data_IF_110233754184
#
_entry.id   IF_110233754184
#
_cell.length_a   1.000
_cell.length_b   1.000
_cell.length_c   1.000
_cell.angle_alpha   90.00
_cell.angle_beta   90.00
_cell.angle_gamma   90.00
#
_symmetry.space_group_name_H-M   'P 1'
#
loop_
_entity.id
_entity.type
_entity.pdbx_description
1 polymer ?
#
# COMPACT_ATOMS: atom_id res chain seq x y z
N UNK A 1 -10.97 -20.60 -6.13
CA UNK A 1 -11.09 -18.98 -5.53
C UNK A 1 -9.81 -18.56 -6.24
N UNK A 2 -9.96 -17.67 -7.23
CA UNK A 2 -9.08 -16.86 -7.97
C UNK A 2 -9.61 -15.10 -7.83
N UNK A 3 -8.39 -15.14 -7.17
CA UNK A 3 -8.04 -13.16 -6.93
C UNK A 3 -7.52 -12.68 -7.42
N UNK A 4 -7.38 -11.11 -7.30
CA UNK A 4 -6.14 -10.39 -7.53
C UNK A 4 -6.66 -9.14 -6.60
N UNK A 5 -5.28 -9.24 -6.29
CA UNK A 5 -4.84 -8.24 -4.72
C UNK A 5 -4.88 -6.72 -5.22
N UNK A 6 -5.99 -5.94 -5.81
CA UNK A 6 -5.58 -4.77 -6.51
C UNK A 6 -5.48 -3.74 -5.37
N UNK A 7 -4.26 -2.81 -5.55
CA UNK A 7 -3.13 -1.96 -5.09
C UNK A 7 -4.06 -0.16 -5.34
N UNK A 8 -4.49 -0.23 -6.47
CA UNK A 8 -4.86 1.15 -6.58
C UNK A 8 -3.87 1.90 -7.46
N UNK A 9 -2.80 1.07 -7.68
CA UNK A 9 -1.52 1.81 -8.50
C UNK A 9 -1.44 1.31 -10.38
N UNK A 10 -0.65 2.31 -10.64
CA UNK A 10 -0.12 1.49 -11.97
C UNK A 10 -0.36 0.00 -12.17
N UNK A 11 0.80 -0.85 -11.33
CA UNK A 11 0.18 -1.97 -11.94
C UNK A 11 -0.78 -2.75 -11.70
N UNK A 12 -1.52 -2.45 -10.33
CA UNK A 12 -3.12 -3.16 -10.07
C UNK A 12 -3.74 -2.82 -11.38
N UNK A 13 -4.05 -1.30 -11.76
CA UNK A 13 -4.84 -0.45 -13.01
C UNK A 13 -4.40 -1.32 -14.40
N UNK A 14 -3.17 -1.69 -14.76
CA UNK A 14 -2.29 -2.84 -16.21
C UNK A 14 -3.13 -3.62 -16.12
N UNK A 15 -2.97 -4.05 -14.57
CA UNK A 15 -3.69 -5.33 -14.49
C UNK A 15 -5.30 -5.93 -14.73
N UNK A 16 -5.34 -4.78 -14.01
CA UNK A 16 -7.37 -4.79 -14.53
C UNK A 16 -7.61 -4.23 -16.26
N UNK A 17 -6.87 -3.72 -16.62
CA UNK A 17 -7.22 -3.06 -18.04
C UNK A 17 -6.91 -4.80 -18.97
N UNK A 18 -5.21 -5.51 -18.26
CA UNK A 18 -5.23 -6.82 -18.95
C UNK A 18 -6.26 -7.84 -19.28
N UNK A 19 -6.79 -7.93 -17.97
CA UNK A 19 -8.30 -8.66 -17.34
C UNK A 19 -9.17 -8.62 -18.59
N UNK A 20 -9.54 -6.84 -18.40
CA UNK A 20 -10.51 -6.80 -19.46
C UNK A 20 -10.68 -6.94 -20.76
N UNK A 21 -9.51 -6.82 -21.11
CA UNK A 21 -8.71 -7.34 -22.64
C UNK A 21 -8.77 -9.03 -22.64
N UNK A 22 -9.14 -9.56 -21.70
CA UNK A 22 -9.16 -11.21 -21.75
C UNK A 22 -7.42 -11.58 -22.21
N UNK A 23 -6.15 -10.87 -21.23
CA UNK A 23 -4.81 -11.12 -21.51
C UNK A 23 -4.65 -11.63 -20.03
N UNK A 24 -5.50 -11.28 -18.88
CA UNK A 24 -5.24 -12.16 -17.90
C UNK A 24 -6.77 -12.79 -17.48
N UNK A 25 -6.56 -13.89 -17.02
CA UNK A 25 -7.77 -14.65 -16.43
C UNK A 25 -8.01 -14.23 -14.92
N UNK A 26 -8.46 -13.11 -14.71
CA UNK A 26 -8.59 -12.49 -13.17
C UNK A 26 -10.08 -11.81 -13.66
N UNK A 27 -11.75 -12.51 -13.28
CA UNK A 27 -12.34 -12.01 -12.81
C UNK A 27 -13.18 -10.87 -11.30
N UNK A 28 -12.09 -11.58 -10.11
CA UNK A 28 -12.28 -10.94 -9.58
C UNK A 28 -11.20 -10.09 -8.56
N UNK A 29 -10.95 -8.45 -8.32
CA UNK A 29 -10.15 -7.80 -7.87
C UNK A 29 -10.78 -7.51 -6.20
N UNK A 30 -9.42 -6.91 -5.90
CA UNK A 30 -9.71 -6.94 -4.03
C UNK A 30 -8.80 -5.99 -3.78
N UNK A 31 -9.73 -4.49 -3.87
CA UNK A 31 -9.10 -3.54 -2.89
C UNK A 31 -9.07 -3.28 -1.22
N UNK A 32 -8.18 -3.53 -0.69
CA UNK A 32 -7.92 -3.31 0.88
C UNK A 32 -7.96 -1.46 1.10
N UNK A 33 -9.14 -1.38 1.06
CA UNK A 33 -8.78 0.13 1.78
C UNK A 33 -8.64 0.59 3.28
N UNK A 34 -7.40 0.96 4.10
CA UNK A 34 -6.93 1.12 4.79
C UNK A 34 -7.74 2.00 6.13
N UNK A 35 -8.55 3.06 5.31
CA UNK A 35 -9.61 3.67 5.81
C UNK A 35 -9.49 5.35 5.52
N UNK A 36 -10.59 5.60 4.58
CA UNK A 36 -10.87 6.91 3.88
C UNK A 36 -10.16 7.97 4.91
N UNK A 37 -9.30 7.72 6.13
CA UNK A 37 -8.85 8.89 7.07
C UNK A 37 -7.01 8.49 7.08
N UNK A 38 -6.65 7.20 5.94
CA UNK A 38 -5.63 6.64 6.01
C UNK A 38 -4.99 6.52 4.44
N UNK A 39 -5.74 6.38 3.74
CA UNK A 39 -5.99 6.03 1.75
C UNK A 39 -5.41 7.38 1.61
N UNK A 40 -4.80 7.74 0.64
CA UNK A 40 -4.91 8.74 -0.31
C UNK A 40 -5.98 9.41 -1.01
N UNK A 41 -6.74 10.63 -0.63
CA UNK A 41 -7.82 10.96 -1.15
C UNK A 41 -7.87 10.51 -2.78
N UNK A 42 -6.78 11.29 -3.36
CA UNK A 42 -6.71 11.01 -5.04
C UNK A 42 -6.02 9.26 -5.59
N UNK A 43 -6.29 8.58 -4.16
CA UNK A 43 -6.42 7.26 -4.22
C UNK A 43 -7.57 6.97 -4.59
N UNK A 44 -8.35 7.16 -3.42
CA UNK A 44 -9.73 6.53 -3.23
C UNK A 44 -11.10 7.10 -4.67
N UNK A 45 -10.52 8.44 -5.01
CA UNK A 45 -11.10 9.00 -5.85
C UNK A 45 -11.21 8.32 -7.34
N UNK A 46 -9.61 8.24 -7.48
CA UNK A 46 -9.07 6.87 -8.43
C UNK A 46 -10.18 5.94 -8.60
N UNK A 47 -10.44 4.74 -8.03
CA UNK A 47 -11.28 3.88 -7.37
C UNK A 47 -12.20 4.17 -7.89
N UNK A 48 -13.10 4.56 -7.43
CA UNK A 48 -13.93 5.19 -7.25
C UNK A 48 -14.88 5.24 -8.92
N UNK A 49 -13.97 6.37 -8.71
CA UNK A 49 -14.35 7.53 -10.48
C UNK A 49 -14.37 6.53 -11.50
N UNK A 50 -12.92 5.95 -11.25
CA UNK A 50 -12.29 5.28 -12.67
C UNK A 50 -12.70 3.67 -12.66
N UNK A 51 -11.32 2.82 -11.76
CA UNK A 51 -11.47 2.11 -11.56
C UNK A 51 -12.70 0.86 -11.30
N UNK A 52 -13.30 0.77 -10.70
CA UNK A 52 -14.69 0.39 -10.40
C UNK A 52 -15.40 0.21 -11.57
N UNK A 53 -15.87 1.88 -11.83
CA UNK A 53 -17.09 1.72 -13.47
C UNK A 53 -16.36 1.36 -14.95
N UNK A 54 -14.84 1.36 -14.77
CA UNK A 54 -14.28 0.20 -15.84
C UNK A 54 -14.42 -1.02 -15.74
N UNK A 55 -14.06 -1.58 -14.30
CA UNK A 55 -14.54 -2.98 -14.36
C UNK A 55 -15.51 -3.73 -14.23
N UNK A 56 -16.83 -3.00 -13.69
CA UNK A 56 -18.13 -3.49 -13.76
C UNK A 56 -18.65 -3.24 -15.77
N UNK A 57 -18.07 -2.30 -16.39
CA UNK A 57 -18.14 -2.27 -17.95
C UNK A 57 -18.00 -3.45 -18.42
N UNK A 58 -16.59 -4.49 -17.96
CA UNK A 58 -15.91 -5.41 -18.16
C UNK A 58 -16.28 -6.79 -17.55
N UNK A 59 -17.62 -6.60 -17.05
CA UNK A 59 -18.09 -8.06 -15.77
C UNK A 59 -16.67 -8.38 -15.34
N UNK A 60 -16.18 -7.15 -15.12
CA UNK A 60 -15.45 -8.02 -13.38
C UNK A 60 -15.54 -6.92 -12.08
N UNK A 61 -15.33 -7.82 -11.30
CA UNK A 61 -15.85 -7.75 -9.77
C UNK A 61 -14.62 -6.84 -9.04
N UNK A 62 -14.53 -5.52 -9.03
CA UNK A 62 -13.79 -5.21 -7.86
C UNK A 62 -14.58 -4.47 -6.62
N UNK A 63 -14.26 -5.53 -5.51
CA UNK A 63 -14.46 -5.09 -4.08
C UNK A 63 -13.54 -4.63 -3.38
N UNK A 64 -14.74 -3.83 -2.46
CA UNK A 64 -13.47 -2.75 -1.42
C UNK A 64 -13.52 -2.89 -0.46
N UNK A 65 -12.60 -3.71 0.26
CA UNK A 65 -12.40 -4.24 1.87
C UNK A 65 -11.72 -3.68 2.89
N UNK A 66 -12.21 -3.71 3.98
CA UNK A 66 -11.93 -2.85 4.80
C UNK A 66 -11.73 -3.68 6.41
N UNK A 67 -10.86 -3.67 6.97
CA UNK A 67 -10.68 -4.11 8.34
C UNK A 67 -11.84 -4.07 9.27
N UNK A 68 -12.08 -5.00 10.24
CA UNK A 68 -13.18 -4.93 10.77
C UNK A 68 -12.27 -5.84 11.78
N UNK A 69 -13.08 -4.54 13.12
CA UNK A 69 -12.48 -4.75 14.52
C UNK A 69 -13.66 -6.02 15.41
N UNK A 70 -13.73 -7.17 16.32
CA UNK A 70 -14.26 -7.97 16.70
C UNK A 70 -15.56 -7.46 17.08
N UNK A 71 -15.83 -6.06 17.30
CA UNK A 71 -17.52 -6.01 17.74
C UNK A 71 -18.17 -5.10 16.08
N UNK A 72 -17.21 -5.23 15.33
CA UNK A 72 -17.57 -5.50 13.44
C UNK A 72 -17.40 -3.91 13.27
N UNK A 73 -17.10 -2.76 13.79
CA UNK A 73 -16.29 -1.94 13.88
C UNK A 73 -15.47 -1.24 12.60
N UNK A 74 -15.30 -0.59 12.01
CA UNK A 74 -14.12 -0.37 10.74
C UNK A 74 -13.30 -0.22 11.66
N UNK A 75 -11.94 -0.72 11.76
CA UNK A 75 -10.62 -0.13 11.89
C UNK A 75 -9.86 0.33 10.89
N UNK A 76 -9.34 1.88 10.97
CA UNK A 76 -8.40 2.39 10.43
C UNK A 76 -6.71 2.07 10.72
N UNK A 77 -5.74 2.65 9.56
CA UNK A 77 -4.91 2.58 10.34
C UNK A 77 -4.64 4.00 10.92
N UNK A 78 -4.82 4.73 10.34
CA UNK A 78 -4.83 6.50 11.56
C UNK A 78 -5.56 6.45 12.50
N UNK A 79 -6.74 5.89 12.74
CA UNK A 79 -7.58 5.49 14.09
C UNK A 79 -6.86 4.83 14.63
N UNK A 80 -6.31 3.63 14.42
CA UNK A 80 -4.75 2.53 14.74
C UNK A 80 -3.66 3.40 16.14
N UNK A 81 -3.07 4.39 14.85
CA UNK A 81 -2.31 5.29 15.33
C UNK A 81 -2.49 6.17 16.29
N UNK A 82 -3.54 6.87 16.54
CA UNK A 82 -4.49 8.11 16.84
C UNK A 82 -5.09 7.59 18.53
N UNK A 83 -5.60 6.32 18.62
CA UNK A 83 -5.86 5.63 19.21
C UNK A 83 -5.16 5.71 20.75
N UNK A 84 -6.22 6.52 21.74
CA UNK A 84 -5.75 6.78 23.13
C UNK A 84 -5.16 5.78 23.84
N UNK A 85 -4.10 5.80 24.56
CA UNK A 85 -3.49 4.59 25.12
C UNK A 85 -2.94 3.37 24.14
N UNK A 86 -2.77 3.50 23.23
CA UNK A 86 -2.29 3.24 21.79
C UNK A 86 -0.89 2.70 22.14
N UNK A 87 -0.02 1.89 22.12
CA UNK A 87 1.25 1.70 21.87
C UNK A 87 1.59 1.07 20.59
N UNK A 88 0.52 1.03 19.32
CA UNK A 88 0.67 0.51 18.21
C UNK A 88 1.74 1.44 17.15
N UNK A 89 2.22 1.06 16.59
CA UNK A 89 2.90 1.70 15.34
C UNK A 89 2.54 0.18 13.92
N UNK A 90 1.55 0.35 13.67
CA UNK A 90 1.70 -0.39 12.07
C UNK A 90 2.57 -0.15 11.32
N UNK A 91 2.81 0.95 10.85
CA UNK A 91 3.47 1.79 10.00
C UNK A 91 5.44 1.64 9.78
N UNK A 92 5.88 1.57 9.20
CA UNK A 92 7.12 1.67 8.96
C UNK A 92 7.80 3.25 9.90
N UNK A 93 7.63 4.04 10.26
CA UNK A 93 8.25 4.95 10.95
C UNK A 93 9.91 4.77 10.97
N UNK A 94 10.37 5.57 10.69
CA UNK A 94 11.81 5.87 10.68
C UNK A 94 12.02 5.88 12.32
N UNK A 95 13.07 4.86 12.71
CA UNK A 95 13.61 5.07 14.56
C UNK A 95 14.65 5.96 14.40
N UNK A 96 15.02 6.27 15.88
CA UNK A 96 16.18 7.00 15.69
C UNK A 96 17.62 6.82 15.54
N UNK A 97 17.56 5.65 14.59
CA UNK A 97 18.93 5.23 14.23
C UNK A 97 18.85 5.06 12.89
N UNK A 98 18.23 5.69 12.73
CA UNK A 98 17.61 5.72 11.02
C UNK A 98 16.82 4.11 10.67
N UNK A 99 16.89 3.13 11.29
CA UNK A 99 15.82 1.62 11.09
C UNK A 99 14.90 2.11 10.69
N UNK A 100 14.15 1.36 9.70
CA UNK A 100 12.93 0.99 9.38
C UNK A 100 11.82 0.12 10.85
N UNK A 101 10.72 0.84 11.26
CA UNK A 101 10.02 0.58 11.91
C UNK A 101 9.21 -0.61 11.27
N UNK A 102 8.22 -1.71 12.39
CA UNK A 102 7.89 -2.64 11.78
C UNK A 102 6.69 -2.22 11.00
N UNK A 103 6.65 -3.13 9.28
CA UNK A 103 5.68 -2.85 8.58
C UNK A 103 4.32 -3.86 8.68
N UNK A 104 3.77 -3.66 9.80
CA UNK A 104 2.57 -4.46 10.36
C UNK A 104 1.16 -3.90 9.32
N UNK A 105 0.93 -3.17 8.69
CA UNK A 105 0.12 -1.91 8.28
C UNK A 105 -0.43 -2.91 7.04
N UNK A 106 0.78 -3.63 6.10
CA UNK A 106 0.65 -4.36 5.07
C UNK A 106 -0.05 -5.82 5.54
N UNK A 107 0.54 -6.30 6.30
CA UNK A 107 -0.22 -7.44 6.84
C UNK A 107 -1.40 -7.85 7.83
N UNK A 108 -1.76 -6.99 8.48
CA UNK A 108 -2.89 -6.76 9.40
C UNK A 108 -4.18 -5.96 8.53
N UNK A 109 -3.87 -4.95 7.66
CA UNK A 109 -4.87 -4.19 6.70
C UNK A 109 -5.16 -4.63 5.57
N UNK A 110 -4.03 -5.38 5.12
CA UNK A 110 -4.03 -6.19 3.42
C UNK A 110 -4.53 -7.67 2.97
N UNK A 111 -3.54 -7.78 4.21
CA UNK A 111 -2.72 -9.52 3.66
C UNK A 111 -3.73 -10.41 4.05
N UNK A 112 -4.21 -10.14 5.41
CA UNK A 112 -5.31 -10.68 6.50
C UNK A 112 -6.62 -10.22 6.38
N UNK A 113 -7.06 -9.26 5.78
CA UNK A 113 -8.41 -8.75 5.48
C UNK A 113 -8.39 -9.66 4.12
N UNK A 114 -7.95 -9.68 2.52
CA UNK A 114 -8.16 -10.54 1.75
C UNK A 114 -8.09 -12.35 1.92
N UNK A 115 -6.79 -12.49 3.03
CA UNK A 115 -7.30 -13.77 4.20
C UNK A 115 -8.51 -14.24 4.58
N UNK A 116 -9.25 -13.64 5.03
CA UNK A 116 -10.40 -13.93 5.44
C UNK A 116 -11.42 -13.54 4.50
N UNK A 117 -11.52 -12.95 3.84
CA UNK A 117 -12.34 -12.98 2.42
C UNK A 117 -12.40 -13.83 1.29
N UNK A 118 -11.19 -14.41 1.34
CA UNK A 118 -11.28 -15.86 0.56
C UNK A 118 -11.43 -16.99 0.50
N UNK A 119 -11.31 -16.73 2.53
CA UNK A 119 -11.52 -18.40 3.10
C UNK A 119 -13.10 -17.90 3.22
N UNK A 120 -14.16 -17.34 3.40
CA UNK A 120 -15.49 -16.57 3.53
C UNK A 120 -16.07 -17.13 1.85
N UNK A 121 -15.17 -16.99 0.57
CA UNK A 121 -15.55 -18.18 -0.36
C UNK A 121 -15.32 -18.88 -0.40
N UNK A 122 -14.79 -20.04 0.41
CA UNK A 122 -14.72 -21.47 0.02
C UNK A 122 -13.07 -21.88 0.64
N UNK A 123 -11.81 -20.97 -0.03
CA UNK A 123 -10.51 -21.43 0.43
C UNK A 123 -10.76 -22.03 1.60
N UNK A 124 -9.69 -23.08 1.69
CA UNK A 124 -9.02 -23.44 2.91
C UNK A 124 -7.79 -24.34 2.27
N UNK A 125 -6.83 -25.43 3.12
CA UNK A 125 -5.85 -26.10 3.04
C UNK A 125 -5.52 -27.29 1.50
N UNK A 126 -7.55 -27.54 1.41
CA UNK A 126 -7.70 -28.61 0.57
C UNK A 126 -7.98 -28.08 -0.66
N UNK A 127 -8.43 -26.55 -0.59
CA UNK A 127 -8.72 -25.72 -1.68
C UNK A 127 -8.51 -24.58 -1.60
N UNK A 128 -7.07 -24.74 -1.63
CA UNK A 128 -6.64 -22.69 -1.58
C UNK A 128 -6.67 -22.25 -2.54
N UNK A 129 -6.79 -20.75 -2.18
CA UNK A 129 -7.30 -19.89 -3.41
C UNK A 129 -6.05 -19.19 -4.28
N UNK A 130 -6.33 -19.12 -5.14
CA UNK A 130 -4.94 -18.36 -6.31
C UNK A 130 -5.12 -16.85 -5.56
N UNK A 131 -4.16 -15.87 -5.30
CA UNK A 131 -4.08 -15.16 -5.03
C UNK A 131 -3.07 -13.92 -5.91
N UNK A 132 -3.50 -13.50 -7.21
CA UNK A 132 -2.61 -12.69 -7.80
C UNK A 132 -2.14 -11.35 -7.29
N UNK A 133 -0.75 -11.00 -7.40
CA UNK A 133 -0.26 -9.87 -6.96
C UNK A 133 0.68 -9.18 -7.67
N UNK A 134 0.41 -7.60 -8.51
CA UNK A 134 0.91 -6.94 -9.35
C UNK A 134 1.95 -7.03 -8.81
N UNK A 135 2.98 -7.23 -9.57
CA UNK A 135 4.44 -6.95 -9.46
C UNK A 135 5.19 -7.41 -10.72
N UNK A 136 5.38 -6.23 -11.19
CA UNK A 136 6.20 -6.08 -13.03
C UNK A 136 7.54 -6.69 -12.74
N UNK A 137 8.43 -6.98 -13.74
CA UNK A 137 9.51 -7.66 -14.31
C UNK A 137 10.82 -7.03 -14.10
N UNK A 138 10.60 -5.34 -13.15
CA UNK A 138 11.54 -4.69 -12.95
C UNK A 138 11.57 -4.82 -11.08
N UNK A 139 10.43 -5.47 -10.76
CA UNK A 139 10.52 -6.43 -8.68
C UNK A 139 10.34 -7.25 -8.96
N UNK A 140 11.38 -7.92 -9.44
CA UNK A 140 10.65 -9.52 -9.66
C UNK A 140 11.52 -10.11 -8.07
N UNK A 141 12.11 -9.44 -7.74
CA UNK A 141 13.07 -9.46 -6.16
C UNK A 141 11.95 -10.00 -5.32
N UNK A 142 10.90 -9.29 -5.33
CA UNK A 142 9.87 -9.33 -4.38
C UNK A 142 9.22 -10.63 -4.35
N UNK A 143 8.91 -11.45 -5.85
CA UNK A 143 8.08 -12.18 -5.89
C UNK A 143 8.33 -13.39 -5.03
N UNK A 144 9.40 -13.66 -4.43
CA UNK A 144 9.58 -14.93 -3.68
C UNK A 144 9.53 -14.36 -1.78
N UNK A 145 9.04 -13.28 -0.99
CA UNK A 145 9.61 -12.96 -0.16
C UNK A 145 8.65 -13.28 0.91
N UNK A 146 6.96 -13.68 0.73
CA UNK A 146 6.16 -13.98 1.63
C UNK A 146 6.03 -15.55 1.86
N UNK A 147 5.90 -15.73 3.20
CA UNK A 147 5.75 -16.95 3.60
C UNK A 147 4.06 -17.34 3.16
N UNK A 148 3.64 -18.30 2.47
CA UNK A 148 2.68 -18.61 2.17
C UNK A 148 1.39 -19.01 2.77
N UNK A 149 0.04 -18.84 3.08
CA UNK A 149 -0.31 -19.67 4.58
C UNK A 149 -1.51 -20.96 3.58
N UNK A 150 -1.62 -22.38 4.36
CA UNK A 150 -2.08 -23.21 3.58
C UNK A 150 -3.22 -22.78 2.70
N UNK A 151 -4.00 -22.39 3.12
CA UNK A 151 -5.40 -21.48 2.08
C UNK A 151 -4.98 -20.30 1.14
N UNK A 152 -4.08 -20.73 0.93
CA UNK A 152 -3.32 -19.96 -0.37
C UNK A 152 -2.49 -20.08 -1.29
N UNK A 153 -2.18 -19.47 -2.41
CA UNK A 153 -1.40 -20.20 -3.71
C UNK A 153 -0.69 -18.52 -4.01
N UNK A 154 0.34 -17.72 -4.17
CA UNK A 154 0.72 -16.63 -4.74
C UNK A 154 0.60 -16.79 -6.45
N UNK A 155 0.29 -15.81 -7.17
CA UNK A 155 0.11 -15.89 -8.54
C UNK A 155 1.25 -14.39 -8.89
N UNK A 156 1.86 -14.02 -9.97
CA UNK A 156 2.39 -13.00 -10.32
C UNK A 156 2.37 -13.26 -12.16
N UNK A 157 1.16 -12.59 -12.35
CA UNK A 157 0.47 -12.61 -13.70
C UNK A 157 1.05 -10.97 -14.52
N UNK A 158 1.81 -10.64 -14.20
CA UNK A 158 2.36 -9.63 -14.78
C UNK A 158 3.79 -10.07 -14.93
N UNK A 159 4.28 -10.89 -14.43
CA UNK A 159 6.18 -11.56 -14.58
C UNK A 159 5.95 -12.22 -15.72
N UNK A 160 4.67 -13.25 -15.46
CA UNK A 160 4.47 -14.16 -16.94
C UNK A 160 4.42 -13.38 -18.15
N UNK A 161 3.45 -12.19 -18.00
CA UNK A 161 3.20 -11.34 -19.56
C UNK A 161 4.31 -10.16 -19.50
N UNK A 162 5.68 -10.55 -18.61
CA UNK A 162 6.69 -9.37 -18.59
C UNK A 162 6.27 -7.98 -18.57
N UNK A 163 5.52 -7.79 -18.66
CA UNK A 163 4.86 -6.43 -18.07
C UNK A 163 6.20 -6.16 -17.34
N UNK A 164 7.06 -4.56 -17.87
CA UNK A 164 7.41 -3.84 -17.04
C UNK A 164 6.50 -2.44 -16.07
N UNK A 165 7.47 -1.84 -15.42
CA UNK A 165 6.26 -0.70 -14.70
C UNK A 165 6.72 0.06 -15.54
N UNK A 166 7.31 0.69 -16.35
CA UNK A 166 7.08 1.54 -17.71
C UNK A 166 5.98 1.29 -18.93
N UNK A 167 5.65 0.14 -18.86
CA UNK A 167 4.11 -0.65 -20.18
C UNK A 167 3.08 0.08 -19.27
N UNK A 168 2.96 -0.12 -17.86
CA UNK A 168 2.28 0.06 -17.46
C UNK A 168 1.27 1.49 -17.95
N UNK A 169 1.45 2.33 -18.18
CA UNK A 169 0.96 3.99 -18.25
C UNK A 169 0.63 3.89 -20.08
N UNK A 170 1.07 3.17 -20.44
CA UNK A 170 0.64 2.53 -22.16
C UNK A 170 -0.73 1.75 -22.06
N UNK A 171 -0.54 0.38 -20.94
CA UNK A 171 -1.62 -0.20 -21.31
C UNK A 171 -2.83 0.84 -20.37
N UNK A 172 -2.62 1.50 -19.58
CA UNK A 172 -3.82 2.11 -19.03
C UNK A 172 -4.16 3.06 -20.00
N UNK A 173 -3.25 3.82 -20.30
CA UNK A 173 -3.89 4.78 -21.73
C UNK A 173 -4.69 4.13 -22.13
N UNK A 174 -4.47 2.65 -23.04
CA UNK A 174 -5.14 2.01 -24.34
C UNK A 174 -6.27 1.66 -24.22
N UNK A 175 -6.94 2.19 -22.51
CA UNK A 175 -8.45 1.04 -22.36
C UNK A 175 -9.16 3.32 -22.02
N UNK A 176 -8.12 3.81 -22.21
CA UNK A 176 -9.08 5.30 -22.39
C UNK A 176 -9.10 5.78 -20.76
N UNK A 177 -8.28 5.08 -19.50
CA UNK A 177 -8.29 5.68 -18.50
C UNK A 177 -7.13 6.47 -18.45
N UNK A 178 -7.58 7.73 -17.14
CA UNK A 178 -6.00 8.81 -16.39
C UNK A 178 -5.27 7.86 -16.29
N UNK A 179 -4.48 8.52 -15.90
CA UNK A 179 -3.18 7.77 -14.86
C UNK A 179 -3.44 7.95 -13.66
N UNK A 180 -3.23 6.63 -12.64
CA UNK A 180 -3.81 6.46 -11.51
C UNK A 180 -2.43 7.40 -10.56
N UNK A 181 -3.19 7.91 -9.41
CA UNK A 181 -2.06 8.52 -8.05
C UNK A 181 -1.40 7.23 -7.64
N UNK A 182 -0.23 7.69 -7.12
CA UNK A 182 0.79 6.79 -6.49
C UNK A 182 -0.36 6.56 -5.47
N UNK A 183 -0.68 5.08 -5.55
CA UNK A 183 -1.31 4.31 -4.04
C UNK A 183 -0.14 4.09 -2.97
N UNK A 184 -0.71 5.27 -1.81
CA UNK A 184 0.06 4.97 -0.62
C UNK A 184 -1.22 6.05 0.41
N UNK A 185 -1.16 5.65 1.74
CA UNK A 185 -1.51 6.60 2.40
C UNK A 185 -0.50 8.11 2.68
N UNK A 186 -1.61 8.65 3.06
CA UNK A 186 -1.09 10.03 3.00
C UNK A 186 0.13 10.37 3.85
N UNK A 187 0.51 9.98 5.28
CA UNK A 187 1.46 9.67 5.53
C UNK A 187 2.51 8.29 5.91
N UNK A 188 2.51 7.96 4.57
CA UNK A 188 3.10 6.94 4.70
C UNK A 188 4.75 7.31 4.68
N UNK A 189 5.45 6.23 5.66
CA UNK A 189 7.40 6.70 6.01
C UNK A 189 7.85 6.24 4.53
N UNK A 190 7.25 5.61 3.95
CA UNK A 190 7.62 5.27 2.46
C UNK A 190 7.91 6.03 1.48
N UNK A 191 7.14 7.34 1.70
CA UNK A 191 7.33 8.62 0.48
C UNK A 191 8.82 8.69 0.19
N UNK A 192 8.76 8.77 -0.83
CA UNK A 192 10.24 10.15 -1.33
C UNK A 192 9.96 11.48 -1.10
N UNK A 193 11.19 11.91 -1.10
CA UNK A 193 11.69 13.14 -0.80
C UNK A 193 10.47 14.18 -1.95
N UNK A 194 10.38 13.64 -3.21
CA UNK A 194 10.00 14.50 -3.81
C UNK A 194 8.29 14.50 -3.78
N UNK A 195 7.57 13.33 -3.24
CA UNK A 195 6.49 12.94 -2.90
C UNK A 195 5.83 13.83 -1.56
N UNK A 196 6.77 14.36 -0.38
CA UNK A 196 6.61 14.42 0.81
C UNK A 196 6.69 16.09 0.14
N UNK A 197 7.45 16.61 -1.07
CA UNK A 197 7.78 17.99 -1.34
C UNK A 197 6.51 18.77 -2.59
N UNK A 198 5.68 17.34 -2.88
CA UNK A 198 4.80 18.05 -4.00
C UNK A 198 3.69 17.85 -3.27
N UNK A 199 3.49 17.40 -2.20
CA UNK A 199 2.61 17.28 -0.87
C UNK A 199 2.48 18.78 -0.15
N UNK A 200 3.93 19.23 -0.30
CA UNK A 200 3.70 20.40 0.79
C UNK A 200 2.97 21.66 -0.10
N UNK A 201 3.52 21.53 -0.91
CA UNK A 201 2.80 22.54 -2.16
C UNK A 201 1.64 22.19 -2.58
N UNK A 202 1.29 21.12 -3.05
CA UNK A 202 0.23 20.75 -3.89
C UNK A 202 -1.34 20.85 -2.53
N UNK A 203 -0.55 19.87 -2.06
CA UNK A 203 -1.60 19.90 -0.58
C UNK A 203 -1.35 20.00 0.63
N UNK A 204 -0.81 21.39 0.89
CA UNK A 204 -1.03 21.96 2.19
C UNK A 204 -1.44 21.10 4.09
N UNK A 205 -2.17 21.21 3.35
CA UNK A 205 -3.54 20.79 4.66
C UNK A 205 -3.13 19.26 5.00
N UNK A 206 -2.74 18.72 3.73
CA UNK A 206 -2.49 17.00 4.21
C UNK A 206 -1.33 17.21 4.55
N UNK A 207 0.19 17.80 4.24
CA UNK A 207 1.07 17.97 4.73
C UNK A 207 1.16 17.95 6.52
N UNK A 208 0.13 19.36 6.66
CA UNK A 208 0.50 19.41 8.18
C UNK A 208 -0.30 18.41 8.83
N UNK A 209 -1.10 18.03 8.22
CA UNK A 209 -1.56 16.88 9.06
C UNK A 209 -0.65 15.69 9.25
N UNK A 210 0.18 15.23 8.38
CA UNK A 210 0.99 14.52 8.42
C UNK A 210 2.02 14.90 9.25
N UNK A 211 2.58 15.95 9.59
CA UNK A 211 3.40 16.51 10.53
C UNK A 211 2.86 16.42 11.99
N UNK A 212 1.23 16.90 11.98
CA UNK A 212 0.75 16.69 13.40
C UNK A 212 0.76 15.46 14.08
N UNK A 213 0.32 14.07 12.76
CA UNK A 213 1.05 12.68 13.12
C UNK A 213 2.01 12.59 13.52
N UNK A 214 3.01 13.31 13.21
CA UNK A 214 4.36 12.60 13.58
C UNK A 214 4.29 13.19 15.18
N UNK A 215 4.02 14.01 15.61
CA UNK A 215 3.59 14.99 16.81
C UNK A 215 3.05 14.61 17.72
N UNK A 216 1.60 13.54 17.32
CA UNK A 216 0.72 12.70 18.20
C UNK A 216 1.98 11.69 18.46
N UNK A 217 2.15 10.90 17.90
CA UNK A 217 3.27 10.01 17.82
C UNK A 217 4.51 9.85 18.63
N UNK A 218 5.48 10.87 18.36
CA UNK A 218 6.20 11.13 19.36
C UNK A 218 6.17 11.85 20.73
N UNK A 219 4.98 12.58 21.12
CA UNK A 219 4.52 12.99 22.24
C UNK A 219 3.93 11.57 23.28
N UNK A 220 3.52 10.78 22.15
CA UNK A 220 3.26 9.82 23.02
C UNK A 220 4.63 8.82 23.62
N UNK A 221 5.76 8.83 22.73
CA UNK A 221 6.42 7.65 22.25
C UNK A 221 7.10 8.12 24.17
N UNK A 222 7.33 9.68 24.18
CA UNK A 222 7.75 9.96 25.02
C UNK A 222 7.25 9.69 26.60
N UNK A 223 5.96 9.56 26.25
CA UNK A 223 5.50 9.15 28.04
C UNK A 223 5.90 7.81 28.19
N UNK A 224 6.15 6.79 27.01
CA UNK A 224 6.71 5.71 27.25
C UNK A 224 7.86 5.62 27.20
N UNK A 225 8.57 6.85 27.56
CA UNK A 225 10.21 6.94 27.77
C UNK A 225 10.73 6.34 26.43
N UNK A 226 10.29 6.37 25.55
CA UNK A 226 11.02 5.70 23.97
C UNK A 226 11.59 6.65 23.20
N UNK A 227 12.66 6.95 22.11
CA UNK A 227 13.21 7.34 21.12
C UNK A 227 12.47 7.84 20.13
N UNK A 228 12.60 9.02 19.67
CA UNK A 228 11.59 9.52 18.93
C UNK A 228 11.62 8.81 17.88
N UNK A 229 10.77 8.86 16.47
CA UNK A 229 10.29 8.83 15.08
C UNK A 229 9.97 9.28 14.32
N UNK A 230 10.04 9.16 12.98
CA UNK A 230 10.31 10.18 12.05
C UNK A 230 9.35 9.56 10.58
N UNK A 231 8.69 10.10 10.10
CA UNK A 231 7.52 9.48 9.01
C UNK A 231 8.65 9.92 7.70
N UNK A 232 9.84 10.78 7.87
CA UNK A 232 10.48 11.00 6.40
C UNK A 232 12.05 10.16 6.92
N UNK A 233 12.96 9.68 6.03
CA UNK A 233 14.40 9.08 6.18
C UNK A 233 15.11 10.05 6.97
N UNK A 234 14.90 11.09 6.76
CA UNK A 234 15.82 12.21 7.20
C UNK A 234 16.38 12.25 8.50
N UNK A 235 15.57 11.79 9.78
CA UNK A 235 15.84 11.63 10.95
C UNK A 235 15.68 13.14 11.95
N UNK A 236 15.12 13.99 11.71
CA UNK A 236 14.51 14.55 11.69
C UNK A 236 12.86 15.21 11.56
N UNK A 237 11.90 15.85 12.26
CA UNK A 237 10.54 16.09 12.26
C UNK A 237 10.21 16.46 10.55
N UNK A 238 9.28 16.17 10.39
CA UNK A 238 9.09 16.15 8.64
C UNK A 238 9.11 17.44 8.25
N UNK A 239 8.35 18.51 9.40
CA UNK A 239 8.12 20.01 8.76
C UNK A 239 9.44 20.50 8.79
N UNK A 240 10.55 19.89 9.26
CA UNK A 240 11.93 20.99 9.42
C UNK A 240 12.86 19.95 8.25
N UNK A 241 12.01 18.94 7.73
CA UNK A 241 12.99 17.49 6.35
C UNK A 241 12.47 17.69 5.90
N UNK A 242 11.19 18.56 4.89
CA UNK A 242 10.96 19.64 3.82
C UNK A 242 10.74 20.89 4.45
N UNK A 243 11.32 21.72 3.59
CA UNK A 243 11.29 23.26 3.84
C UNK A 243 10.40 23.83 2.59
N UNK A 244 9.60 25.39 3.16
CA UNK A 244 8.85 25.63 1.77
C UNK A 244 9.71 26.32 0.57
N UNK A 245 9.77 26.33 -0.07
CA UNK A 245 10.57 26.23 -1.46
C UNK A 245 11.64 25.36 -2.00
N UNK A 246 11.46 24.60 -1.04
CA UNK A 246 12.25 23.24 -1.58
C UNK A 246 12.44 22.49 -3.26
N UNK A 247 12.67 22.63 -3.97
CA UNK A 247 13.11 21.75 -5.20
C UNK A 247 13.39 20.59 -5.18
N UNK A 248 12.79 19.43 -6.20
CA UNK A 248 13.36 18.28 -6.22
C UNK A 248 14.74 18.66 -7.49
N UNK A 249 15.80 18.29 -7.18
CA UNK A 249 16.52 18.38 -7.80
C UNK A 249 17.03 17.40 -8.40
N UNK A 250 15.90 16.11 -8.28
CA UNK A 250 16.72 14.99 -9.53
C UNK A 250 14.77 14.05 -8.82
N UNK A 251 14.01 14.28 -10.10
CA UNK A 251 13.31 12.83 -10.35
C UNK A 251 13.42 11.50 -10.69
N UNK A 252 13.35 11.08 -9.62
CA UNK A 252 13.88 9.38 -9.56
C UNK A 252 12.32 8.83 -9.64
N UNK A 253 12.07 8.51 -10.80
CA UNK A 253 10.81 7.66 -11.44
C UNK A 253 10.46 6.72 -10.24
N UNK A 254 11.56 6.02 -9.68
CA UNK A 254 11.20 4.34 -9.39
C UNK A 254 10.94 4.72 -7.73
N UNK A 255 9.72 4.30 -8.06
CA UNK A 255 9.45 3.19 -6.48
C UNK A 255 8.98 4.09 -4.69
N UNK A 256 8.44 3.64 -4.38
CA UNK A 256 8.37 3.66 -3.16
C UNK A 256 9.74 2.93 -2.64
N UNK A 257 10.18 3.88 -1.25
CA UNK A 257 11.08 3.28 -0.85
C UNK A 257 12.14 1.69 -0.35
N UNK A 258 10.76 0.90 -0.47
CA UNK A 258 10.54 -0.20 -0.15
C UNK A 258 10.42 -1.18 -1.02
N UNK A 259 9.22 -0.97 -2.05
CA UNK A 259 8.65 -1.59 -3.19
C UNK A 259 7.60 -2.35 -2.37
N UNK A 260 7.55 -2.53 -1.48
CA UNK A 260 6.82 -4.30 -1.10
C UNK A 260 5.17 -3.82 -0.19
N UNK A 261 4.26 -3.52 -1.08
CA UNK A 261 3.14 -2.95 -0.67
C UNK A 261 2.13 -4.29 -0.30
N UNK A 262 2.55 -5.81 -1.04
CA UNK A 262 2.20 -7.03 -0.41
C UNK A 262 2.89 -7.79 -0.43
N UNK A 263 4.49 -7.76 -0.44
CA UNK A 263 5.41 -8.59 0.55
C UNK A 263 5.43 -8.10 1.99
N UNK A 264 5.57 -9.02 3.05
CA UNK A 264 6.22 -8.94 4.34
C UNK A 264 8.04 -8.87 4.15
N UNK A 265 8.88 -7.98 3.99
CA UNK A 265 9.73 -8.58 4.09
C UNK A 265 10.33 -9.10 5.65
N UNK A 266 10.90 -10.55 5.43
CA UNK A 266 11.75 -10.86 7.05
C UNK A 266 12.73 -10.51 7.12
N UNK A 267 13.09 -9.17 7.43
CA UNK A 267 14.17 -8.44 8.35
C UNK A 267 14.14 -9.35 9.32
N UNK A 268 14.20 -10.28 9.58
CA UNK A 268 14.72 -10.96 11.12
C UNK A 268 15.62 -12.24 10.64
N UNK A 269 16.99 -12.37 10.49
CA UNK A 269 17.73 -13.12 10.83
C UNK A 269 18.58 -13.02 10.19
N UNK A 270 20.20 -12.40 10.07
CA UNK A 270 21.14 -11.68 10.24
C UNK A 270 21.79 -11.32 11.71
N UNK A 271 21.50 -11.65 12.93
CA UNK A 271 22.37 -11.85 13.84
C UNK A 271 22.46 -12.92 14.92
N UNK A 272 22.69 -13.72 14.25
CA UNK A 272 23.12 -15.54 15.30
C UNK A 272 24.67 -15.86 14.59
N UNK A 273 25.58 -15.52 14.35
CA UNK A 273 26.64 -15.84 15.20
C UNK A 273 27.88 -15.40 15.87
#
# INVERSE_FOLDING_TARGET
>A
VKVFAYGGGWQSNAALVLAAQGKLDYRTFLFCNVGDDSEDPATLAYVHDHAMPYAAAHGIELHELQRHKRDGSVETIFGRLTREGSRSLPIPVRMSNGAPGTRSCTADFKIKVIGKWVKQHGASAASPATIAIGISLDEIDRANNRRQEPYERLDYPLLDLRVRRSDCPGIIASAGLPMPPKSACWFCPLHREGAWIDMRRERPTLFTAACGLEDVLNFRRRELGKDKVYLSRFGKPLREAISEGQAVLFEDESHCDSGYCFTVALVLEQHRL
#
